data_IF_942679848201
#
_entry.id   IF_942679848201
#
_cell.length_a   1.000
_cell.length_b   1.000
_cell.length_c   1.000
_cell.angle_alpha   90.00
_cell.angle_beta   90.00
_cell.angle_gamma   90.00
#
_symmetry.space_group_name_H-M   'P 1'
#
loop_
_entity.id
_entity.type
_entity.pdbx_description
1 polymer ?
#
# COMPACT_ATOMS: atom_id res chain seq x y z
N UNK A 1 3.66 11.10 47.12
CA UNK A 1 3.01 10.73 45.62
C UNK A 1 3.93 9.97 44.79
N UNK A 2 2.98 8.91 44.42
CA UNK A 2 4.14 8.02 43.28
C UNK A 2 3.61 8.12 42.24
N UNK A 3 4.36 8.73 41.24
CA UNK A 3 4.02 9.30 40.23
C UNK A 3 3.80 8.24 38.85
N UNK A 4 2.54 7.50 38.80
CA UNK A 4 2.67 6.67 38.03
C UNK A 4 2.46 6.95 36.51
N UNK A 5 3.95 6.75 36.51
CA UNK A 5 4.59 6.45 35.24
C UNK A 5 3.44 5.46 34.01
N UNK A 6 2.72 6.12 33.23
CA UNK A 6 1.96 5.91 32.11
C UNK A 6 3.00 5.11 31.34
N UNK A 7 2.69 3.92 31.11
CA UNK A 7 3.61 3.19 29.95
C UNK A 7 4.26 4.01 28.88
N UNK A 8 4.83 4.08 28.13
CA UNK A 8 5.53 4.43 27.04
C UNK A 8 4.58 3.64 26.13
N UNK A 9 3.78 4.71 24.89
CA UNK A 9 2.48 4.56 23.94
C UNK A 9 3.77 3.58 22.94
N UNK A 10 3.70 2.10 22.85
CA UNK A 10 4.51 1.47 21.90
C UNK A 10 3.67 1.64 20.54
N UNK A 11 4.83 2.23 19.24
CA UNK A 11 3.73 1.94 18.36
C UNK A 11 3.95 0.81 17.23
N UNK A 12 3.03 0.56 16.35
CA UNK A 12 3.39 -0.75 15.69
C UNK A 12 3.86 -0.15 14.21
N UNK A 13 5.11 -0.83 13.91
CA UNK A 13 5.47 0.22 12.45
C UNK A 13 6.05 -1.02 11.90
N UNK A 14 5.64 -0.66 10.13
CA UNK A 14 6.19 -1.66 9.45
C UNK A 14 7.80 -1.04 8.75
N UNK A 15 8.83 -1.44 8.68
CA UNK A 15 10.41 -0.86 8.29
C UNK A 15 10.60 -1.51 7.04
N UNK A 16 10.82 -0.74 6.05
CA UNK A 16 11.82 -1.00 5.18
C UNK A 16 13.57 -0.94 4.91
N UNK A 17 13.89 -2.09 4.27
CA UNK A 17 15.45 -2.00 4.07
C UNK A 17 15.57 -2.00 2.47
N UNK A 18 16.65 -0.99 2.41
CA UNK A 18 17.33 -0.89 0.79
C UNK A 18 17.24 -1.72 0.08
N UNK A 19 16.89 -2.16 -1.10
CA UNK A 19 16.42 -3.22 -2.05
C UNK A 19 18.16 -3.91 -2.54
N UNK A 20 19.11 -2.72 -2.61
CA UNK A 20 20.19 -2.98 -3.13
C UNK A 20 21.08 -3.51 -2.11
N UNK A 21 20.56 -3.70 -0.57
CA UNK A 21 21.41 -3.97 0.39
C UNK A 21 20.97 -5.74 0.57
N UNK A 22 20.10 -6.27 -0.19
CA UNK A 22 19.42 -7.45 0.14
C UNK A 22 20.50 -8.69 -1.20
N UNK A 23 21.18 -9.60 -0.70
CA UNK A 23 21.78 -10.18 -1.46
C UNK A 23 21.00 -11.47 -1.94
N UNK A 24 20.19 -10.61 -3.03
CA UNK A 24 18.96 -11.95 -3.60
C UNK A 24 19.88 -12.59 -4.82
N UNK A 25 18.57 -13.79 -4.97
CA UNK A 25 19.33 -14.81 -5.89
C UNK A 25 18.55 -14.88 -7.14
N UNK A 26 19.09 -14.68 -8.32
CA UNK A 26 17.99 -14.88 -9.69
C UNK A 26 16.67 -15.09 -9.32
N UNK A 27 16.00 -15.73 -8.76
CA UNK A 27 14.78 -16.67 -8.42
C UNK A 27 13.71 -15.38 -7.99
N UNK A 28 14.85 -15.19 -6.81
CA UNK A 28 14.22 -13.92 -6.29
C UNK A 28 13.92 -12.50 -6.68
N UNK A 29 14.91 -12.09 -7.76
CA UNK A 29 14.88 -11.19 -8.18
C UNK A 29 13.60 -11.10 -9.44
N UNK A 30 13.92 -12.50 -9.87
CA UNK A 30 12.52 -12.67 -10.91
C UNK A 30 11.67 -12.70 -10.68
N UNK A 31 11.30 -13.14 -9.31
CA UNK A 31 9.95 -13.15 -8.49
C UNK A 31 9.46 -11.79 -8.15
N UNK A 32 10.93 -10.67 -8.30
CA UNK A 32 10.21 -8.90 -7.59
C UNK A 32 10.32 -8.12 -8.93
N UNK A 33 10.68 -8.59 -10.20
CA UNK A 33 10.40 -7.50 -11.10
C UNK A 33 9.50 -8.05 -11.66
N UNK A 34 8.34 -9.12 -11.13
CA UNK A 34 6.96 -9.74 -11.31
C UNK A 34 6.43 -8.47 -10.43
N UNK A 35 6.43 -7.28 -10.51
CA UNK A 35 5.22 -6.45 -10.03
C UNK A 35 4.60 -6.88 -9.80
N UNK A 36 3.61 -7.16 -8.70
CA UNK A 36 2.14 -7.98 -8.87
C UNK A 36 1.29 -6.86 -10.27
N UNK A 37 1.63 -7.33 -10.91
CA UNK A 37 0.71 -7.26 -12.42
C UNK A 37 -0.72 -6.93 -11.79
N UNK A 38 -1.18 -5.89 -11.79
CA UNK A 38 -2.20 -5.34 -11.65
C UNK A 38 -3.33 -6.40 -12.12
N UNK A 39 -4.46 -6.67 -11.43
CA UNK A 39 -4.80 -7.68 -11.57
C UNK A 39 -5.83 -7.21 -13.27
N UNK A 40 -5.61 -8.08 -14.24
CA UNK A 40 -6.63 -8.15 -15.23
C UNK A 40 -7.61 -8.76 -15.35
N UNK A 41 -8.37 -8.32 -15.06
CA UNK A 41 -9.95 -8.51 -14.74
C UNK A 41 -11.14 -8.16 -15.69
N UNK A 42 -11.40 -9.11 -16.40
CA UNK A 42 -12.69 -8.98 -17.43
C UNK A 42 -14.05 -9.67 -17.25
N UNK A 43 -15.24 -8.67 -17.21
CA UNK A 43 -16.33 -9.60 -17.03
C UNK A 43 -17.42 -8.86 -17.09
N UNK A 44 -18.56 -9.12 -16.52
CA UNK A 44 -19.97 -8.24 -16.52
C UNK A 44 -20.38 -8.14 -14.90
N UNK A 45 -20.71 -6.30 -15.12
CA UNK A 45 -21.06 -6.19 -13.63
C UNK A 45 -22.34 -5.32 -14.35
N UNK A 46 -23.37 -5.37 -13.05
CA UNK A 46 -24.39 -4.06 -13.14
C UNK A 46 -23.86 -2.75 -12.81
N UNK A 47 -24.68 -2.51 -13.13
CA UNK A 47 -24.00 -0.66 -12.60
C UNK A 47 -25.42 0.48 -12.46
N UNK A 48 -25.27 0.89 -11.57
CA UNK A 48 -26.47 2.01 -11.38
C UNK A 48 -26.06 3.15 -11.92
N UNK A 49 -27.23 3.48 -12.47
CA UNK A 49 -26.82 5.19 -13.38
C UNK A 49 -27.28 5.91 -12.27
N UNK A 50 -26.13 7.46 -12.92
CA UNK A 50 -26.43 8.52 -12.23
C UNK A 50 -27.79 9.47 -11.33
N UNK A 51 -28.41 9.24 -12.71
CA UNK A 51 -29.95 9.93 -12.86
C UNK A 51 -30.92 8.73 -12.74
N UNK A 52 -31.06 7.69 -13.54
CA UNK A 52 -31.78 6.78 -13.84
C UNK A 52 -31.05 5.56 -12.49
N UNK A 53 -31.42 5.25 -11.22
CA UNK A 53 -31.27 4.14 -10.56
C UNK A 53 -31.03 2.85 -10.88
N UNK A 54 -31.77 2.59 -12.03
CA UNK A 54 -31.86 1.06 -12.12
C UNK A 54 -30.57 0.39 -12.42
N UNK A 55 -30.19 -0.91 -12.39
CA UNK A 55 -29.33 -1.00 -13.03
C UNK A 55 -28.98 -1.72 -14.28
N UNK A 56 -27.90 -1.36 -14.53
CA UNK A 56 -27.71 -1.83 -15.92
C UNK A 56 -26.45 -2.59 -16.52
N UNK A 57 -26.26 -3.52 -17.08
CA UNK A 57 -25.21 -4.43 -17.54
C UNK A 57 -24.49 -4.41 -18.76
N UNK A 58 -22.80 -4.41 -18.17
CA UNK A 58 -21.69 -3.49 -19.04
C UNK A 58 -21.26 -4.53 -18.80
N UNK A 59 -20.03 -4.89 -19.80
CA UNK A 59 -18.65 -5.31 -19.53
C UNK A 59 -17.44 -4.12 -19.20
N UNK A 60 -16.92 -4.56 -18.08
CA UNK A 60 -16.21 -4.38 -17.39
C UNK A 60 -14.60 -4.93 -17.72
N UNK A 61 -13.85 -3.79 -17.62
CA UNK A 61 -12.29 -4.38 -17.70
C UNK A 61 -11.44 -3.92 -16.91
N UNK A 62 -11.02 -4.33 -15.70
CA UNK A 62 -10.01 -3.51 -14.86
C UNK A 62 -8.09 -3.88 -15.54
N UNK A 63 -7.49 -3.02 -15.77
CA UNK A 63 -6.18 -3.17 -15.86
C UNK A 63 -5.47 -1.75 -15.94
N UNK A 64 -4.48 -1.80 -14.98
CA UNK A 64 -3.30 -0.54 -14.71
C UNK A 64 -4.02 0.21 -14.00
N UNK A 65 -4.78 0.26 -12.32
CA UNK A 65 -5.85 0.68 -11.81
C UNK A 65 -6.75 1.20 -12.56
N UNK A 66 -7.09 1.40 -13.62
CA UNK A 66 -8.33 1.60 -14.70
C UNK A 66 -9.50 0.90 -14.58
N UNK A 67 -10.60 1.11 -14.00
CA UNK A 67 -11.74 0.07 -14.76
C UNK A 67 -12.71 0.94 -15.67
N UNK A 68 -12.46 0.40 -16.92
CA UNK A 68 -12.98 0.79 -17.92
C UNK A 68 -14.83 -0.20 -18.24
N UNK A 69 -15.56 0.71 -18.61
CA UNK A 69 -16.56 0.03 -19.16
C UNK A 69 -17.35 0.69 -20.26
N UNK A 70 -17.80 -0.86 -21.03
CA UNK A 70 -18.14 -0.64 -22.46
C UNK A 70 -19.21 -1.19 -22.57
N UNK A 71 -20.32 -0.68 -23.81
CA UNK A 71 -21.78 -1.15 -23.89
C UNK A 71 -21.35 -2.02 -25.59
N UNK A 72 -21.55 -2.66 -25.43
CA UNK A 72 -21.57 -3.65 -27.25
C UNK A 72 -22.53 -2.96 -28.13
N UNK A 73 -22.38 -2.58 -28.83
CA UNK A 73 -22.66 -1.95 -29.87
C UNK A 73 -23.86 -2.66 -30.77
N UNK A 74 -24.79 -2.41 -32.03
CA UNK A 74 -25.31 -3.45 -32.82
C UNK A 74 -24.57 -4.39 -33.72
N UNK A 75 -23.37 -3.41 -33.79
CA UNK A 75 -22.56 -3.66 -34.77
C UNK A 75 -21.51 -4.69 -33.89
N UNK A 76 -21.79 -5.37 -32.78
CA UNK A 76 -20.79 -6.15 -32.27
C UNK A 76 -19.36 -5.70 -31.99
N UNK A 77 -19.23 -4.17 -31.57
CA UNK A 77 -18.43 -3.52 -31.59
C UNK A 77 -18.61 -2.71 -30.09
N UNK A 78 -17.53 -3.63 -29.03
CA UNK A 78 -17.37 -2.51 -27.71
C UNK A 78 -17.12 -1.33 -27.89
N UNK A 79 -18.02 -0.41 -27.38
CA UNK A 79 -17.64 1.27 -27.36
C UNK A 79 -17.49 1.33 -25.39
N UNK A 80 -16.43 1.98 -25.42
CA UNK A 80 -15.99 2.48 -24.23
C UNK A 80 -17.09 3.32 -23.65
N UNK A 81 -17.87 3.36 -22.53
CA UNK A 81 -18.78 4.76 -22.10
C UNK A 81 -18.22 5.24 -20.73
N UNK A 82 -17.61 4.98 -20.12
CA UNK A 82 -16.56 5.38 -19.16
C UNK A 82 -15.33 4.94 -18.49
N UNK A 83 -14.44 5.33 -17.82
CA UNK A 83 -13.25 4.93 -17.48
C UNK A 83 -13.53 5.94 -15.55
N UNK A 84 -13.42 4.65 -15.22
CA UNK A 84 -12.63 5.14 -13.54
C UNK A 84 -11.70 4.87 -13.18
N UNK A 85 -11.22 5.84 -12.80
CA UNK A 85 -9.28 5.68 -11.90
C UNK A 85 -9.36 5.25 -10.82
N UNK A 86 -8.23 4.42 -10.52
CA UNK A 86 -8.75 3.66 -9.03
C UNK A 86 -8.27 4.62 -7.76
N UNK A 87 -7.01 5.01 -8.37
CA UNK A 87 -6.65 6.02 -7.40
C UNK A 87 -7.08 7.29 -7.13
N UNK A 88 -7.98 7.70 -7.82
CA UNK A 88 -8.75 8.45 -7.41
C UNK A 88 -10.47 8.34 -6.66
N UNK A 89 -10.26 6.84 -6.33
CA UNK A 89 -11.28 6.68 -5.11
C UNK A 89 -10.96 6.46 -4.12
N UNK A 90 -11.96 7.34 -3.53
CA UNK A 90 -12.02 8.25 -2.22
C UNK A 90 -12.19 6.93 -0.75
N UNK A 91 -13.28 5.50 -1.56
CA UNK A 91 -13.93 4.80 -0.51
C UNK A 91 -14.32 3.58 -1.14
N UNK A 92 -13.55 2.23 -0.76
CA UNK A 92 -13.99 1.15 -1.05
C UNK A 92 -15.38 0.27 0.06
N UNK A 93 -16.69 0.07 -0.31
CA UNK A 93 -16.97 -0.64 0.67
C UNK A 93 -18.29 -1.42 0.56
N UNK A 94 -18.44 -2.34 1.30
CA UNK A 94 -19.33 -3.48 0.74
C UNK A 94 -21.19 -2.79 1.06
N UNK A 95 -22.20 -2.80 -0.12
CA UNK A 95 -23.35 -3.00 -0.27
C UNK A 95 -24.23 -4.31 -0.42
N UNK A 96 -25.77 -3.61 -0.45
CA UNK A 96 -26.54 -4.86 -0.28
C UNK A 96 -26.10 -5.98 -1.55
N UNK A 97 -26.67 -7.57 -1.54
CA UNK A 97 -26.76 -7.96 -2.74
C UNK A 97 -25.32 -8.21 -3.61
N UNK A 98 -24.29 -8.65 -3.46
CA UNK A 98 -22.97 -8.89 -4.04
C UNK A 98 -22.58 -7.02 -4.94
N UNK A 99 -22.83 -6.44 -4.52
CA UNK A 99 -22.86 -4.68 -4.73
C UNK A 99 -21.73 -4.14 -4.04
N UNK A 100 -20.36 -4.22 -5.06
CA UNK A 100 -19.27 -3.33 -4.16
C UNK A 100 -19.67 -2.16 -4.78
N UNK A 101 -19.44 -0.62 -3.53
CA UNK A 101 -19.49 0.50 -4.02
C UNK A 101 -17.85 1.80 -3.77
N UNK A 102 -17.91 1.97 -5.12
CA UNK A 102 -17.08 2.80 -5.11
C UNK A 102 -17.10 4.53 -5.11
N UNK A 103 -16.58 5.10 -3.86
CA UNK A 103 -16.81 6.42 -3.90
C UNK A 103 -15.86 7.31 -4.70
N UNK A 104 -16.03 8.24 -5.49
CA UNK A 104 -15.01 9.30 -5.95
C UNK A 104 -15.47 9.99 -6.06
N UNK A 105 -14.58 11.75 -6.40
CA UNK A 105 -15.14 13.06 -5.67
C UNK A 105 -16.29 13.72 -6.62
N UNK A 106 -16.27 12.59 -7.77
CA UNK A 106 -17.45 13.41 -8.63
C UNK A 106 -18.83 12.45 -8.93
N UNK A 107 -18.45 11.21 -8.15
CA UNK A 107 -19.73 9.92 -8.46
C UNK A 107 -19.17 9.04 -7.08
N UNK A 108 -20.62 8.36 -6.43
CA UNK A 108 -20.39 7.17 -5.92
C UNK A 108 -21.41 6.27 -7.31
N UNK A 109 -20.30 4.85 -7.40
CA UNK A 109 -20.46 3.73 -8.37
C UNK A 109 -21.03 2.56 -7.07
N UNK A 110 -22.39 1.97 -7.46
CA UNK A 110 -22.65 0.62 -7.41
C UNK A 110 -22.63 -0.03 -8.53
N UNK A 111 -21.45 -1.13 -8.11
CA UNK A 111 -21.29 -2.11 -9.18
C UNK A 111 -21.78 -3.92 -8.39
N UNK A 112 -22.86 -4.56 -9.30
CA UNK A 112 -23.30 -5.51 -8.88
C UNK A 112 -22.54 -7.11 -9.20
N UNK A 113 -22.58 -7.86 -8.90
CA UNK A 113 -22.32 -9.25 -9.77
C UNK A 113 -23.12 -10.16 -9.61
N UNK A 114 -23.48 -11.02 -10.72
CA UNK A 114 -24.32 -11.82 -10.78
C UNK A 114 -24.61 -13.23 -9.95
N UNK A 115 -23.29 -13.22 -9.38
CA UNK A 115 -22.84 -14.68 -8.60
C UNK A 115 -21.90 -14.37 -7.84
N UNK A 116 -21.89 -15.00 -6.11
CA UNK A 116 -21.00 -14.80 -5.08
C UNK A 116 -19.27 -14.78 -5.84
N UNK A 117 -18.86 -16.05 -6.58
CA UNK A 117 -17.67 -15.96 -7.39
C UNK A 117 -17.19 -15.25 -7.56
N UNK A 118 -18.33 -14.40 -8.71
CA UNK A 118 -18.01 -12.70 -9.68
C UNK A 118 -17.70 -11.99 -8.52
N UNK A 119 -18.56 -11.62 -7.34
CA UNK A 119 -18.48 -10.88 -6.28
C UNK A 119 -17.19 -10.71 -5.98
N UNK A 120 -16.44 -11.48 -5.56
CA UNK A 120 -15.37 -12.30 -4.53
C UNK A 120 -14.10 -11.66 -5.57
N UNK A 121 -14.39 -12.57 -6.84
CA UNK A 121 -12.86 -12.18 -7.95
C UNK A 121 -13.12 -10.27 -7.66
N UNK A 122 -14.18 -9.77 -8.37
CA UNK A 122 -14.13 -8.34 -8.68
C UNK A 122 -13.66 -7.47 -7.12
N UNK A 123 -14.07 -7.85 -5.92
CA UNK A 123 -13.75 -7.52 -4.50
C UNK A 123 -12.46 -7.35 -4.59
N UNK A 124 -11.62 -8.89 -4.76
CA UNK A 124 -10.63 -8.50 -4.56
C UNK A 124 -9.64 -8.14 -5.56
N UNK A 125 -9.84 -8.47 -6.60
CA UNK A 125 -9.18 -7.31 -8.05
C UNK A 125 -9.32 -5.61 -7.98
N UNK A 126 -10.20 -5.30 -7.25
CA UNK A 126 -10.92 -4.11 -6.83
C UNK A 126 -9.36 -3.56 -5.54
N UNK A 127 -9.94 -4.36 -4.87
CA UNK A 127 -9.18 -3.62 -3.20
C UNK A 127 -8.07 -3.94 -3.37
N UNK A 128 -6.95 -4.69 -4.29
CA UNK A 128 -5.90 -4.90 -4.69
C UNK A 128 -5.30 -3.52 -5.84
N UNK A 129 -6.23 -2.84 -6.19
CA UNK A 129 -6.01 -2.27 -7.37
C UNK A 129 -5.80 -0.62 -6.62
N UNK A 130 -6.66 -0.08 -5.49
CA UNK A 130 -6.74 0.88 -4.89
C UNK A 130 -5.43 1.14 -3.36
N UNK A 131 -5.68 2.13 -2.93
CA UNK A 131 -5.28 2.37 -1.63
C UNK A 131 -5.58 1.51 -0.26
N UNK A 132 -4.75 1.28 0.26
CA UNK A 132 -5.36 0.26 1.39
C UNK A 132 -6.00 1.32 2.43
N UNK A 133 -5.89 2.57 2.52
CA UNK A 133 -6.47 3.61 3.18
C UNK A 133 -8.20 4.15 2.92
N UNK A 134 -8.58 3.69 1.54
CA UNK A 134 -9.82 3.93 1.33
C UNK A 134 -10.69 2.71 1.39
N UNK A 135 -9.90 0.96 1.38
CA UNK A 135 -10.85 -0.01 1.48
C UNK A 135 -11.44 -0.18 2.90
N UNK A 136 -12.35 -0.36 2.88
CA UNK A 136 -13.25 -0.93 4.42
C UNK A 136 -12.80 -2.11 5.06
N UNK A 137 -12.90 -1.65 6.11
CA UNK A 137 -12.60 -2.65 7.35
C UNK A 137 -13.13 -4.01 7.04
N UNK A 138 -14.27 -4.31 6.66
CA UNK A 138 -14.88 -5.85 6.28
C UNK A 138 -13.83 -6.10 4.99
N UNK A 139 -14.00 -5.36 4.12
CA UNK A 139 -13.05 -6.27 3.03
C UNK A 139 -11.57 -6.48 3.60
N UNK A 140 -10.78 -5.31 3.96
CA UNK A 140 -9.31 -5.47 4.52
C UNK A 140 -9.27 -6.91 5.35
N UNK A 141 -10.05 -7.25 6.49
CA UNK A 141 -10.14 -8.05 6.98
C UNK A 141 -11.09 -9.71 6.10
N UNK A 142 -11.76 -9.55 5.44
CA UNK A 142 -12.10 -10.51 4.23
C UNK A 142 -11.08 -10.79 3.79
N UNK A 143 -10.04 -10.48 2.73
CA UNK A 143 -9.17 -10.57 2.37
C UNK A 143 -7.67 -10.75 2.87
N UNK A 144 -7.55 -10.55 4.22
CA UNK A 144 -6.55 -10.07 4.73
C UNK A 144 -5.42 -9.43 4.24
N UNK A 145 -5.69 -8.22 3.64
CA UNK A 145 -5.02 -7.24 3.36
C UNK A 145 -4.00 -6.24 3.88
N UNK A 146 -3.23 -6.41 3.95
CA UNK A 146 -2.14 -6.00 4.94
C UNK A 146 -1.65 -4.14 4.58
N UNK A 147 -2.00 -3.62 5.52
CA UNK A 147 -1.75 -2.28 4.97
C UNK A 147 -0.03 -1.76 4.68
N UNK A 148 0.43 -2.65 4.60
CA UNK A 148 1.87 -2.93 4.09
C UNK A 148 2.00 -4.28 3.99
N UNK A 149 2.50 -4.73 2.96
CA UNK A 149 2.55 -5.77 2.83
C UNK A 149 3.79 -6.49 3.24
N UNK A 150 3.90 -7.82 3.94
CA UNK A 150 4.55 -8.32 4.92
C UNK A 150 5.50 -9.29 4.02
N UNK A 151 4.28 -9.71 2.86
CA UNK A 151 5.26 -10.48 1.77
C UNK A 151 6.43 -10.07 1.27
N UNK A 152 6.75 -9.04 1.56
CA UNK A 152 8.04 -7.67 0.88
C UNK A 152 9.10 -8.30 1.56
N UNK A 153 10.57 -8.53 0.74
CA UNK A 153 11.21 -9.67 1.16
C UNK A 153 12.23 -8.83 2.08
N UNK A 154 12.03 -7.73 1.55
CA UNK A 154 12.79 -6.35 2.69
C UNK A 154 12.05 -5.62 3.42
N UNK A 155 11.11 -5.92 3.81
CA UNK A 155 9.95 -5.54 4.84
C UNK A 155 9.96 -6.17 6.66
N UNK A 156 10.24 -5.65 7.23
CA UNK A 156 9.72 -6.28 8.73
C UNK A 156 8.96 -5.47 9.36
N UNK A 157 8.02 -6.41 10.02
CA UNK A 157 7.25 -5.64 11.41
C UNK A 157 8.32 -5.68 12.62
N UNK A 158 7.82 -4.77 13.57
CA UNK A 158 8.48 -4.03 13.98
C UNK A 158 7.74 -3.65 15.40
N UNK A 159 8.20 -3.37 16.64
CA UNK A 159 7.22 -2.15 17.45
C UNK A 159 8.39 -1.00 18.20
N UNK A 160 8.15 0.02 17.62
CA UNK A 160 8.61 1.46 18.11
C UNK A 160 8.37 2.21 19.30
N UNK A 161 9.26 2.32 20.40
CA UNK A 161 9.03 3.72 21.18
C UNK A 161 9.15 4.57 20.75
N UNK A 162 8.44 5.37 21.29
CA UNK A 162 8.09 7.01 20.69
C UNK A 162 9.72 7.58 21.31
N UNK A 163 9.92 6.87 21.96
CA UNK A 163 11.10 7.30 22.79
C UNK A 163 12.82 7.08 22.50
N UNK A 164 12.48 6.05 21.29
CA UNK A 164 13.88 6.28 20.67
C UNK A 164 14.58 6.66 20.11
N UNK A 165 15.73 7.33 19.94
CA UNK A 165 16.32 7.58 18.75
C UNK A 165 16.12 7.22 17.86
N UNK A 166 16.58 8.07 16.59
CA UNK A 166 16.65 7.37 14.97
C UNK A 166 17.61 6.29 14.96
N UNK A 167 18.69 6.33 15.45
CA UNK A 167 19.90 5.48 15.87
C UNK A 167 19.37 4.50 15.68
N UNK A 168 19.06 4.02 17.38
CA UNK A 168 18.41 3.40 17.84
C UNK A 168 17.36 2.53 17.04
N UNK A 169 16.32 3.40 16.41
CA UNK A 169 15.25 2.85 15.77
C UNK A 169 16.13 2.27 14.35
N UNK A 170 17.15 2.46 13.61
CA UNK A 170 17.43 1.55 12.92
C UNK A 170 18.22 0.36 13.20
N UNK A 171 18.90 0.54 14.39
CA UNK A 171 19.58 -0.31 14.86
C UNK A 171 18.50 -1.94 14.96
N UNK A 172 17.46 -1.44 16.00
CA UNK A 172 16.09 -2.36 15.81
C UNK A 172 15.55 -3.01 14.76
N UNK A 173 15.38 -1.54 13.25
CA UNK A 173 15.22 -2.54 12.35
C UNK A 173 15.48 -3.58 11.69
N UNK A 174 17.44 -3.28 11.95
CA UNK A 174 17.92 -4.51 11.22
C UNK A 174 18.38 -5.68 12.44
N UNK A 175 17.74 -5.71 13.87
CA UNK A 175 17.97 -6.52 14.17
C UNK A 175 16.82 -7.47 14.64
N UNK A 176 15.64 -6.62 14.22
CA UNK A 176 14.18 -7.26 13.32
C UNK A 176 14.32 -8.20 12.66
N UNK A 177 15.17 -7.10 11.31
CA UNK A 177 15.22 -8.16 10.26
C UNK A 177 15.92 -9.52 10.17
N UNK A 178 17.24 -9.46 10.97
CA UNK A 178 18.07 -10.54 11.89
C UNK A 178 17.03 -11.82 11.44
N UNK A 179 15.67 -11.52 12.51
CA UNK A 179 15.23 -12.40 13.29
C UNK A 179 13.87 -13.07 12.64
N UNK A 180 13.84 -11.77 11.43
CA UNK A 180 12.87 -12.53 10.28
C UNK A 180 12.95 -14.04 9.47
N UNK A 181 12.12 -14.65 9.70
CA UNK A 181 11.94 -16.15 9.14
C UNK A 181 11.67 -16.30 7.43
N UNK A 182 12.74 -16.76 7.46
CA UNK A 182 13.12 -16.59 5.90
C UNK A 182 13.76 -15.38 5.05
N UNK A 183 14.59 -14.62 5.74
CA UNK A 183 15.27 -13.48 5.35
C UNK A 183 16.33 -13.67 4.26
N UNK A 184 16.23 -12.77 3.71
CA UNK A 184 17.29 -12.40 2.70
C UNK A 184 18.49 -12.08 3.44
N UNK A 185 19.54 -12.81 2.56
CA UNK A 185 21.15 -12.04 3.43
C UNK A 185 21.24 -10.67 3.02
N UNK A 186 21.88 -10.17 4.00
CA UNK A 186 22.42 -8.96 3.51
C UNK A 186 23.91 -8.71 3.20
N UNK A 187 24.08 -8.23 2.31
CA UNK A 187 25.74 -7.24 1.88
C UNK A 187 26.44 -6.91 3.05
N UNK A 188 27.59 -6.54 3.38
CA UNK A 188 28.42 -5.79 4.18
C UNK A 188 27.28 -4.84 4.52
N UNK A 189 27.52 -3.93 6.09
CA UNK A 189 26.94 -2.50 6.13
C UNK A 189 27.42 -2.57 7.21
N UNK A 190 27.00 -0.34 6.99
CA UNK A 190 27.46 -0.27 7.85
C UNK A 190 26.41 0.83 8.91
N UNK A 191 25.75 0.73 10.26
CA UNK A 191 24.74 1.35 10.56
C UNK A 191 24.82 3.07 10.29
N UNK A 192 25.90 3.75 10.48
CA UNK A 192 25.86 5.05 10.44
C UNK A 192 25.76 5.55 9.52
N UNK A 193 25.32 4.80 8.01
CA UNK A 193 25.40 5.48 6.32
C UNK A 193 24.05 5.42 6.32
N UNK A 194 22.93 5.04 6.88
CA UNK A 194 22.02 4.86 6.64
C UNK A 194 21.03 6.09 7.83
N UNK A 195 20.04 6.67 6.76
CA UNK A 195 19.04 7.63 7.86
C UNK A 195 17.40 7.20 7.65
N UNK A 196 16.36 7.41 7.98
CA UNK A 196 15.23 6.91 8.43
C UNK A 196 14.00 7.95 7.82
N UNK A 197 13.53 7.05 6.80
CA UNK A 197 12.26 8.04 5.65
C UNK A 197 11.21 7.73 6.62
N UNK A 198 10.38 8.52 7.24
CA UNK A 198 8.92 8.74 7.58
C UNK A 198 8.35 8.29 6.50
N UNK A 199 6.78 7.34 6.23
CA UNK A 199 5.74 7.68 5.48
C UNK A 199 5.87 8.16 4.49
N UNK A 200 7.22 7.86 3.35
CA UNK A 200 8.01 8.06 2.27
C UNK A 200 7.84 9.66 2.05
N UNK A 201 7.73 10.49 3.09
CA UNK A 201 7.58 11.56 2.76
C UNK A 201 9.23 12.38 3.47
N UNK A 202 9.05 12.76 4.44
CA UNK A 202 10.31 13.08 5.30
C UNK A 202 11.32 12.11 6.15
N UNK A 203 12.52 13.22 5.94
CA UNK A 203 13.94 12.16 6.12
C UNK A 203 14.45 12.96 7.90
N UNK A 204 14.70 11.65 8.62
CA UNK A 204 15.27 12.26 9.54
C UNK A 204 16.76 11.86 9.41
N UNK A 205 17.72 12.78 9.40
CA UNK A 205 19.31 12.16 9.27
C UNK A 205 19.63 12.30 10.64
N UNK A 206 19.46 12.96 11.62
CA UNK A 206 20.06 13.41 12.93
C UNK A 206 19.50 11.69 13.65
N UNK A 207 20.92 11.20 13.78
CA UNK A 207 20.38 9.91 14.37
C UNK A 207 20.53 9.65 16.15
N UNK A 208 20.96 10.96 16.60
CA UNK A 208 20.43 11.37 18.06
C UNK A 208 18.74 11.83 18.09
N UNK A 209 18.10 12.29 17.45
CA UNK A 209 17.01 12.57 17.84
C UNK A 209 15.97 12.24 17.64
N UNK A 210 15.34 12.02 19.18
CA UNK A 210 13.81 11.33 19.35
C UNK A 210 12.75 11.19 18.07
N UNK A 211 12.17 10.35 18.17
CA UNK A 211 11.25 9.95 17.03
C UNK A 211 9.89 10.90 17.62
N UNK A 212 9.61 10.65 18.39
CA UNK A 212 8.40 11.75 19.04
C UNK A 212 8.32 13.48 18.06
N UNK A 213 9.30 13.92 18.15
CA UNK A 213 9.89 15.51 17.86
C UNK A 213 9.20 15.52 16.32
N UNK A 214 9.04 13.92 15.19
CA UNK A 214 8.22 13.84 14.46
C UNK A 214 6.69 14.22 14.46
N UNK A 215 5.88 14.67 13.72
CA UNK A 215 4.27 15.25 14.16
C UNK A 215 4.28 13.93 13.56
N UNK A 216 4.35 13.53 12.59
CA UNK A 216 3.57 12.03 11.80
C UNK A 216 3.81 10.96 12.68
N UNK A 217 5.00 10.72 13.51
CA UNK A 217 4.73 9.84 14.68
C UNK A 217 4.38 10.09 15.60
N UNK A 218 3.78 11.21 16.61
CA UNK A 218 2.78 11.63 17.48
C UNK A 218 1.33 11.59 17.23
N UNK A 219 0.94 11.45 15.66
CA UNK A 219 -0.02 11.49 15.05
C UNK A 219 -0.70 10.19 14.95
N UNK A 220 0.32 8.82 14.61
CA UNK A 220 0.44 7.56 14.49
C UNK A 220 0.43 7.07 16.17
N UNK A 221 0.83 7.62 16.65
CA UNK A 221 1.00 6.84 18.35
C UNK A 221 -0.71 7.23 18.42
N UNK A 222 -1.07 8.45 18.54
CA UNK A 222 -2.27 8.87 18.99
C UNK A 222 -3.54 8.10 18.25
N UNK A 223 -3.50 7.95 17.17
CA UNK A 223 -4.29 7.14 16.12
C UNK A 223 -4.17 5.76 16.65
N UNK A 224 -3.24 5.15 16.86
CA UNK A 224 -2.43 3.92 16.58
C UNK A 224 -2.95 3.19 15.58
N UNK A 225 -2.06 4.37 14.58
CA UNK A 225 -2.04 3.84 13.27
C UNK A 225 -0.68 3.02 12.83
N UNK A 226 -0.17 2.50 12.02
CA UNK A 226 0.66 1.59 11.92
C UNK A 226 1.63 2.65 11.61
N UNK A 227 3.11 2.74 12.23
CA UNK A 227 3.79 3.83 11.33
C UNK A 227 4.81 2.90 10.28
N UNK A 228 5.06 3.77 9.06
CA UNK A 228 5.33 3.15 7.91
C UNK A 228 6.92 3.81 7.98
N UNK A 229 7.97 3.04 8.25
CA UNK A 229 9.27 3.36 7.83
C UNK A 229 10.10 3.23 6.75
N UNK A 230 11.42 3.39 6.27
CA UNK A 230 12.22 2.91 5.20
C UNK A 230 13.40 3.57 5.68
N UNK A 231 14.45 2.48 5.78
CA UNK A 231 15.32 2.75 5.88
C UNK A 231 16.45 3.62 4.56
N UNK A 232 16.99 4.66 4.13
CA UNK A 232 17.75 5.22 3.06
C UNK A 232 19.30 5.34 3.06
N UNK A 233 19.79 5.27 2.42
CA UNK A 233 21.06 5.40 2.61
C UNK A 233 21.42 7.17 2.06
N UNK A 234 22.45 7.63 3.35
CA UNK A 234 22.68 8.59 3.49
C UNK A 234 23.06 9.77 2.56
N UNK A 235 24.46 8.87 0.94
CA UNK A 235 24.22 9.18 0.35
C UNK A 235 23.20 9.76 -0.76
N UNK A 236 21.96 8.78 -0.81
CA UNK A 236 20.88 9.18 -1.64
C UNK A 236 20.14 10.59 -1.33
N UNK A 237 20.35 11.18 -0.19
CA UNK A 237 19.74 11.80 0.48
C UNK A 237 20.50 13.65 -0.07
N UNK A 238 21.98 13.28 -0.17
CA UNK A 238 22.84 14.89 -0.61
C UNK A 238 22.60 14.85 -1.87
N UNK A 239 21.99 13.84 -2.74
CA UNK A 239 22.21 13.58 -4.53
C UNK A 239 21.18 14.58 -5.32
N UNK A 240 20.26 15.84 -4.69
CA UNK A 240 19.89 16.69 -6.00
C UNK A 240 21.01 17.98 -5.96
N UNK A 241 21.78 17.07 -7.08
CA UNK A 241 22.13 18.24 -8.10
C UNK A 241 22.14 17.58 -9.27
N UNK A 242 21.01 17.73 -9.88
CA UNK A 242 21.35 17.24 -11.77
C UNK A 242 20.00 16.34 -12.22
N UNK A 243 19.41 16.62 -13.12
CA UNK A 243 18.09 15.80 -13.18
C UNK A 243 18.67 15.03 -14.62
N UNK A 244 19.24 13.39 -14.17
CA UNK A 244 19.27 12.39 -15.08
C UNK A 244 18.03 11.70 -15.18
N UNK A 245 17.12 11.87 -16.30
CA UNK A 245 16.74 11.16 -17.00
C UNK A 245 17.39 9.82 -18.00
N UNK A 246 17.58 8.31 -17.33
CA UNK A 246 18.17 7.68 -17.84
C UNK A 246 17.32 6.30 -17.44
N UNK A 247 15.85 5.53 -17.93
CA UNK A 247 15.36 4.98 -19.71
C UNK A 247 16.60 4.05 -19.60
N UNK A 248 16.10 3.06 -19.69
CA UNK A 248 16.35 2.15 -20.59
C UNK A 248 15.49 0.51 -20.58
N UNK A 249 15.10 0.37 -21.72
CA UNK A 249 14.22 -0.32 -22.41
C UNK A 249 13.48 -1.65 -21.73
#
# INVERSE_FOLDING_TARGET
MGQQSTPPVAIKAVARLPMGLLALNSSQVASMAAEPMYPCLRGYLRKRGKLHTAFKQRSFALADRVLTYSKRTLFGKDQIRGTIRLDAVSSVRPATERTLELVTPTRTWHLQAATDAEYEEWVRAICHSVSFDVVDRFYRRMLQLAEVSDAALNAVQLVVLPMYTVGETIEHIFECYKCKLGRVPLHPYKLNDYVLLVDGHDYLADWSQYLDGHPHVRACCTTKKTLCLTVVSASDVHGDVGPSCVGWF
#
